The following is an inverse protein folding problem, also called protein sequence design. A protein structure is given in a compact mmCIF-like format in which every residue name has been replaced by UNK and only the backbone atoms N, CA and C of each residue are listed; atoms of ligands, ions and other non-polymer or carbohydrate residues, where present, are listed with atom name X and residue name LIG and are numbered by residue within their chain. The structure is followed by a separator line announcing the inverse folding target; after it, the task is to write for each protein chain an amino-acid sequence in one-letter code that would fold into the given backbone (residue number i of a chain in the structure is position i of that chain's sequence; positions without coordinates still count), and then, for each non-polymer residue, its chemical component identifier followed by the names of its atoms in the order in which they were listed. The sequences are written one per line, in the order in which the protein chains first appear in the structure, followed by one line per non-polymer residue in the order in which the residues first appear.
data_IF_666015908648
#
_entry.id   IF_666015908648
#
_cell.length_a   1.000
_cell.length_b   1.000
_cell.length_c   1.000
_cell.angle_alpha   90.00
_cell.angle_beta   90.00
_cell.angle_gamma   90.00
#
_symmetry.space_group_name_H-M   'P 1'
#
loop_
_entity.id
_entity.type
_entity.pdbx_description
1 polymer ?
#
# COMPACT_ATOMS: atom_id res chain seq x y z
N UNK A 1 2.28 14.40 -24.76
CA UNK A 1 2.63 13.22 -25.08
C UNK A 1 2.98 12.64 -23.28
N UNK A 2 1.86 12.88 -22.49
CA UNK A 2 1.83 12.22 -21.24
C UNK A 2 1.40 10.77 -21.72
N UNK A 3 0.47 10.27 -22.24
CA UNK A 3 0.07 9.07 -22.11
C UNK A 3 1.36 7.86 -22.56
N UNK A 4 2.34 7.79 -22.82
CA UNK A 4 3.32 6.49 -22.77
C UNK A 4 3.54 5.92 -21.53
N UNK A 5 3.91 6.55 -20.13
CA UNK A 5 4.29 6.72 -18.95
C UNK A 5 2.83 5.70 -18.26
N UNK A 6 2.11 6.13 -18.53
CA UNK A 6 0.86 5.63 -17.57
C UNK A 6 1.52 4.04 -17.61
N UNK A 7 1.79 3.07 -18.70
CA UNK A 7 1.67 1.89 -18.52
C UNK A 7 2.55 1.31 -17.83
N UNK A 8 4.36 2.00 -18.07
CA UNK A 8 5.15 1.92 -17.10
C UNK A 8 5.07 2.32 -15.83
N UNK A 9 4.20 2.63 -15.07
CA UNK A 9 3.83 3.14 -13.75
C UNK A 9 2.78 2.08 -12.81
N UNK A 10 2.33 1.41 -13.84
CA UNK A 10 1.31 0.04 -13.22
C UNK A 10 1.60 -0.92 -12.85
N UNK A 11 0.86 -1.76 -11.74
CA UNK A 11 1.52 -2.75 -11.30
C UNK A 11 0.29 -3.93 -12.29
N UNK A 12 1.64 -4.38 -12.47
CA UNK A 12 0.68 -6.13 -13.00
C UNK A 12 -0.39 -7.24 -12.62
N UNK A 13 -0.46 -6.39 -11.21
CA UNK A 13 -1.32 -7.45 -9.93
C UNK A 13 -2.70 -6.80 -10.31
N UNK A 14 -2.81 -5.94 -10.06
CA UNK A 14 -3.75 -4.89 -10.21
C UNK A 14 -4.04 -4.01 -11.31
N UNK A 15 -3.44 -3.86 -11.89
CA UNK A 15 -3.00 -3.23 -12.98
C UNK A 15 -3.77 -1.35 -13.40
N UNK A 16 -3.17 -0.70 -11.85
CA UNK A 16 -3.38 0.16 -11.15
C UNK A 16 -2.04 0.72 -10.84
N UNK A 17 -1.71 2.08 -10.82
CA UNK A 17 -0.86 2.62 -10.52
C UNK A 17 0.21 2.46 -9.01
N UNK A 18 1.51 2.34 -9.26
CA UNK A 18 1.66 1.97 -8.24
C UNK A 18 1.47 2.63 -6.71
N UNK A 19 0.96 1.45 -5.77
CA UNK A 19 0.13 2.45 -4.67
C UNK A 19 1.50 1.08 -3.63
N UNK A 20 2.36 2.29 -2.51
CA UNK A 20 3.24 1.69 -1.53
C UNK A 20 4.10 0.20 -2.22
N UNK A 21 4.42 0.67 -3.63
CA UNK A 21 5.59 -0.75 -4.10
C UNK A 21 6.66 -0.81 -3.28
N UNK A 22 6.75 -2.39 -3.22
CA UNK A 22 7.54 -3.00 -2.55
C UNK A 22 8.81 -3.97 -3.77
N UNK A 23 9.83 -4.28 -3.34
CA UNK A 23 10.76 -4.68 -4.57
C UNK A 23 10.85 -6.23 -3.82
N UNK A 24 10.81 -7.37 -4.91
CA UNK A 24 11.32 -8.71 -4.75
C UNK A 24 12.79 -8.79 -4.40
N UNK A 25 13.07 -10.27 -4.65
CA UNK A 25 14.55 -10.18 -4.90
C UNK A 25 15.18 -9.94 -6.35
N UNK A 26 14.10 -9.91 -7.29
CA UNK A 26 14.11 -10.27 -8.46
C UNK A 26 14.29 -9.09 -9.16
N UNK A 27 14.10 -7.78 -8.29
CA UNK A 27 13.93 -6.10 -8.32
C UNK A 27 12.77 -5.83 -9.08
N UNK A 28 11.74 -6.75 -9.24
CA UNK A 28 9.89 -6.61 -9.80
C UNK A 28 9.39 -5.98 -8.62
N UNK A 29 8.58 -4.87 -8.85
CA UNK A 29 8.04 -3.92 -8.10
C UNK A 29 6.52 -4.27 -8.03
N UNK A 30 5.70 -4.27 -6.68
CA UNK A 30 4.63 -4.56 -6.82
C UNK A 30 4.01 -3.63 -5.52
N UNK A 31 2.51 -3.34 -5.67
CA UNK A 31 1.97 -2.82 -4.78
C UNK A 31 1.97 -4.15 -3.10
N UNK A 32 2.19 -3.27 -1.82
CA UNK A 32 2.74 -3.85 -0.70
C UNK A 32 1.23 -4.99 -1.02
N UNK A 33 0.22 -4.23 -1.16
CA UNK A 33 -0.93 -5.04 -0.83
C UNK A 33 -1.60 -6.36 -2.13
N UNK A 34 -0.82 -6.33 -2.74
CA UNK A 34 -0.47 -6.92 -4.13
C UNK A 34 0.21 -8.16 -3.41
N UNK A 35 1.30 -7.87 -3.29
CA UNK A 35 2.15 -9.24 -2.67
C UNK A 35 1.97 -9.44 -1.21
N UNK A 36 1.06 -9.02 -0.78
CA UNK A 36 0.36 -9.42 0.55
C UNK A 36 -0.94 -10.79 0.19
N UNK A 37 -1.43 -10.14 -0.54
CA UNK A 37 -2.42 -10.94 -1.34
C UNK A 37 -1.89 -12.77 -1.93
N UNK A 38 -0.67 -12.23 -2.65
CA UNK A 38 0.49 -13.48 -3.29
C UNK A 38 0.66 -14.57 -2.24
N UNK A 39 1.43 -13.84 -1.03
CA UNK A 39 1.43 -14.49 -0.03
C UNK A 39 0.14 -15.47 0.62
N UNK A 40 -0.62 -14.75 1.25
CA UNK A 40 -1.98 -15.57 1.53
C UNK A 40 -2.64 -16.37 0.48
N UNK A 41 -2.05 -16.27 -0.57
CA UNK A 41 -3.03 -17.08 -1.98
C UNK A 41 -2.04 -18.36 -1.69
N UNK A 42 -1.18 -18.82 -1.35
CA UNK A 42 -0.54 -19.93 -1.05
C UNK A 42 -1.02 -20.79 -0.24
N UNK A 43 -1.32 -19.97 1.30
CA UNK A 43 -1.75 -20.84 2.26
C UNK A 43 -3.03 -21.96 1.65
N UNK A 44 -3.44 -21.42 1.39
CA UNK A 44 -4.65 -22.15 0.39
C UNK A 44 -4.20 -23.50 -0.11
N UNK A 45 -3.11 -23.67 -1.18
CA UNK A 45 -2.72 -24.43 -1.85
C UNK A 45 -1.85 -25.64 -1.02
N UNK A 46 -1.36 -25.46 0.32
CA UNK A 46 -0.77 -26.16 1.00
C UNK A 46 -1.80 -27.30 2.11
N UNK A 47 -3.37 -27.01 1.83
CA UNK A 47 -4.14 -27.89 2.54
C UNK A 47 -4.31 -28.75 1.99
N UNK A 48 -4.14 -29.32 1.02
CA UNK A 48 -4.31 -31.03 -0.07
C UNK A 48 -3.15 -31.49 -0.25
N UNK A 49 -1.67 -31.09 0.46
CA UNK A 49 -0.91 -32.07 0.21
C UNK A 49 0.26 -32.02 1.45
N UNK A 50 -0.19 -33.40 1.90
CA UNK A 50 0.52 -34.56 2.68
C UNK A 50 0.44 -33.95 4.59
N UNK A 51 -0.10 -34.65 5.32
CA UNK A 51 0.19 -34.85 6.82
C UNK A 51 1.77 -35.91 6.72
N UNK A 52 2.26 -35.32 7.14
CA UNK A 52 4.03 -35.44 7.92
C UNK A 52 4.65 -34.74 8.47
N UNK A 53 5.31 -34.77 9.25
CA UNK A 53 6.04 -34.45 10.24
C UNK A 53 7.45 -33.18 9.58
N UNK A 54 7.83 -32.17 10.40
CA UNK A 54 9.45 -31.51 10.53
C UNK A 54 9.71 -31.30 9.50
N UNK A 55 9.22 -29.50 8.99
CA UNK A 55 9.64 -28.65 8.02
C UNK A 55 9.61 -27.24 8.67
N UNK A 56 10.39 -25.99 8.54
CA UNK A 56 10.08 -24.76 8.79
C UNK A 56 9.19 -24.21 7.45
N UNK A 57 8.12 -24.24 7.50
CA UNK A 57 7.62 -23.47 5.79
C UNK A 57 7.80 -22.15 6.06
N UNK A 58 8.98 -22.20 4.94
CA UNK A 58 9.59 -20.64 4.21
C UNK A 58 8.39 -20.20 3.08
N UNK A 59 7.97 -18.97 3.95
CA UNK A 59 6.79 -18.16 3.03
C UNK A 59 7.71 -18.33 1.40
N UNK A 60 7.36 -18.82 0.36
CA UNK A 60 7.89 -18.19 -0.78
C UNK A 60 7.04 -17.67 -1.58
N UNK A 61 7.40 -16.05 -2.17
CA UNK A 61 6.51 -15.55 -3.37
C UNK A 61 7.23 -15.69 -4.22
N UNK A 62 5.95 -16.22 -5.38
CA UNK A 62 6.81 -16.40 -6.52
C UNK A 62 6.68 -14.78 -7.66
N UNK A 63 7.37 -14.77 -8.23
CA UNK A 63 7.28 -12.84 -8.71
C UNK A 63 6.24 -13.15 -10.09
N UNK A 64 5.36 -12.81 -10.70
CA UNK A 64 4.35 -13.09 -11.79
C UNK A 64 4.60 -12.10 -13.09
N UNK A 65 6.20 -11.72 -13.01
CA UNK A 65 6.76 -11.44 -13.87
C UNK A 65 7.91 -12.10 -14.65
N UNK A 66 8.57 -12.79 -14.03
CA UNK A 66 9.44 -13.43 -13.91
C UNK A 66 9.65 -14.98 -13.74
N UNK A 67 8.71 -15.30 -12.70
CA UNK A 67 8.46 -16.66 -12.12
C UNK A 67 9.52 -16.69 -10.95
N UNK A 68 10.27 -16.06 -10.98
CA UNK A 68 11.61 -16.25 -9.65
C UNK A 68 11.08 -16.14 -8.43
N UNK A 69 11.65 -16.97 -7.21
CA UNK A 69 11.16 -17.00 -6.12
C UNK A 69 11.81 -15.99 -5.09
N UNK A 70 10.87 -15.65 -4.19
CA UNK A 70 11.27 -14.88 -2.86
C UNK A 70 11.23 -15.39 -1.62
N UNK A 71 12.15 -15.94 -0.77
CA UNK A 71 12.19 -16.36 -0.23
C UNK A 71 11.57 -15.77 1.17
N UNK A 72 10.46 -15.95 2.48
CA UNK A 72 10.29 -14.82 3.30
C UNK A 72 11.01 -15.59 4.73
N UNK A 73 11.61 -16.37 4.77
CA UNK A 73 12.09 -16.89 5.95
C UNK A 73 11.99 -16.49 7.45
N UNK A 74 12.72 -15.03 6.98
CA UNK A 74 12.46 -14.31 8.28
C UNK A 74 11.86 -12.31 8.25
N UNK A 75 11.49 -12.40 7.24
CA UNK A 75 10.75 -11.49 6.80
C UNK A 75 9.03 -11.60 6.62
N UNK A 76 8.60 -10.73 7.23
CA UNK A 76 7.33 -10.30 6.99
C UNK A 76 7.08 -9.74 5.51
N UNK A 77 6.09 -10.04 4.88
CA UNK A 77 5.64 -9.13 3.67
C UNK A 77 5.86 -7.75 3.68
N UNK A 78 5.66 -7.16 5.23
CA UNK A 78 5.67 -5.70 5.34
C UNK A 78 7.37 -5.02 5.45
N UNK A 79 8.16 -6.45 5.72
CA UNK A 79 9.53 -5.58 5.65
C UNK A 79 10.59 -5.66 4.48
N UNK A 80 9.72 -5.81 3.42
CA UNK A 80 10.36 -5.83 2.00
C UNK A 80 10.40 -4.71 1.39
N UNK A 81 11.72 -4.25 1.03
CA UNK A 81 12.43 -2.93 0.58
C UNK A 81 11.16 -2.61 -0.41
N UNK A 82 10.82 -1.20 0.25
CA UNK A 82 9.93 -0.02 -0.28
C UNK A 82 10.63 0.59 -1.68
N UNK A 83 9.94 0.96 -2.83
CA UNK A 83 10.07 1.39 -3.77
C UNK A 83 10.41 2.75 -3.95
N UNK A 84 10.46 4.20 -3.05
CA UNK A 84 10.49 4.87 -2.50
C UNK A 84 10.62 6.16 -4.23
N UNK A 85 11.56 5.68 -4.87
CA UNK A 85 11.43 6.07 -6.35
C UNK A 85 10.30 5.79 -7.08
N UNK A 86 10.21 5.19 -7.23
CA UNK A 86 8.71 4.54 -8.46
C UNK A 86 7.61 5.29 -7.77
N UNK A 87 7.80 5.19 -5.90
CA UNK A 87 6.21 5.93 -5.59
C UNK A 87 6.48 6.92 -5.88
N UNK A 88 7.60 7.74 -5.96
CA UNK A 88 7.79 9.60 -5.97
C UNK A 88 7.32 9.69 -7.65
N UNK A 89 7.88 8.45 -8.30
CA UNK A 89 7.85 8.70 -9.78
C UNK A 89 6.34 8.65 -10.11
N UNK A 90 5.37 7.84 -9.62
CA UNK A 90 3.97 7.83 -9.72
C UNK A 90 3.51 9.08 -9.07
N UNK A 91 3.72 9.80 -7.81
CA UNK A 91 3.32 10.42 -7.51
C UNK A 91 3.56 12.10 -8.39
N UNK A 92 4.53 12.39 -8.93
CA UNK A 92 4.99 13.23 -9.69
C UNK A 92 3.88 13.01 -11.31
N UNK A 93 3.95 12.44 -11.79
CA UNK A 93 2.92 11.55 -12.78
C UNK A 93 1.33 12.06 -12.96
N UNK A 94 0.43 11.92 -11.45
CA UNK A 94 -0.19 12.46 -11.51
C UNK A 94 -0.46 13.57 -11.22
N UNK A 95 0.81 14.64 -10.53
CA UNK A 95 0.71 15.94 -10.27
C UNK A 95 0.90 16.40 -11.85
N UNK A 96 1.04 16.01 -12.53
CA UNK A 96 1.93 16.60 -14.02
C UNK A 96 0.06 16.30 -15.15
N UNK A 97 -0.35 15.11 -14.64
CA UNK A 97 -1.63 14.64 -15.72
C UNK A 97 -2.82 14.78 -14.77
N UNK A 98 -3.00 16.33 -14.19
CA UNK A 98 -4.31 17.33 -13.95
C UNK A 98 -5.37 15.91 -13.04
N UNK A 99 -4.73 14.90 -12.83
CA UNK A 99 -5.71 14.53 -11.43
C UNK A 99 -5.72 14.91 -9.98
N UNK A 100 -5.05 15.80 -10.29
CA UNK A 100 -5.11 17.21 -9.05
C UNK A 100 -5.66 18.30 -9.54
N UNK A 101 -7.00 18.28 -9.82
CA UNK A 101 -8.20 18.89 -9.59
C UNK A 101 -8.12 19.81 -8.37
N UNK A 102 -7.00 21.18 -8.25
CA UNK A 102 -7.24 22.16 -6.86
C UNK A 102 -6.60 21.89 -6.19
N UNK A 103 -5.29 21.58 -5.69
CA UNK A 103 -4.66 21.67 -4.38
C UNK A 103 -5.14 23.50 -4.12
N UNK A 104 -6.28 23.36 -2.80
CA UNK A 104 -6.27 24.66 -2.41
C UNK A 104 -5.48 24.32 -1.13
N UNK A 105 -4.66 24.54 -1.31
CA UNK A 105 -3.41 25.04 0.04
C UNK A 105 -3.64 26.50 0.37
N UNK A 106 -4.64 25.98 1.85
CA UNK A 106 -5.08 27.40 2.34
C UNK A 106 -4.97 26.79 3.83
N UNK A 107 -4.01 27.34 4.59
CA UNK A 107 -4.20 27.55 6.20
C UNK A 107 -5.27 28.50 6.22
N UNK A 108 -5.83 27.83 7.80
CA UNK A 108 -6.21 28.65 8.93
C UNK A 108 -8.15 29.25 8.79
N UNK A 109 -8.81 29.33 9.54
CA UNK A 109 -10.53 28.99 9.75
C UNK A 109 -11.12 28.71 9.26
N UNK A 110 -12.37 27.58 9.64
CA UNK A 110 -13.47 27.79 9.31
C UNK A 110 -13.81 27.33 8.09
N UNK A 111 -13.98 25.92 7.99
CA UNK A 111 -14.74 24.90 7.28
C UNK A 111 -14.05 24.03 5.85
N UNK A 112 -12.91 23.81 6.56
CA UNK A 112 -12.12 22.95 5.41
C UNK A 112 -12.38 21.55 5.70
N UNK A 113 -12.46 21.12 3.95
CA UNK A 113 -13.00 19.70 3.80
C UNK A 113 -11.19 18.93 3.88
N UNK A 114 -11.09 18.44 5.25
CA UNK A 114 -9.99 17.62 5.04
C UNK A 114 -9.84 16.10 4.59
N UNK A 115 -8.87 15.91 3.66
CA UNK A 115 -8.92 14.24 2.77
C UNK A 115 -8.27 13.29 3.16
N UNK A 116 -8.57 11.98 2.99
CA UNK A 116 -7.67 11.35 3.16
C UNK A 116 -6.97 10.80 2.63
N UNK A 117 -5.53 10.54 3.51
CA UNK A 117 -4.29 10.46 3.01
C UNK A 117 -3.69 9.24 2.45
N UNK A 118 -5.12 7.76 2.37
CA UNK A 118 -4.86 6.75 1.93
C UNK A 118 -5.70 6.69 0.46
N UNK A 119 -6.98 7.33 0.29
CA UNK A 119 -7.39 7.10 -0.47
C UNK A 119 -7.11 7.46 -1.95
N UNK A 120 -7.01 6.32 -2.93
CA UNK A 120 -6.90 7.25 -4.26
C UNK A 120 -7.32 8.30 -4.92
N UNK A 121 -9.11 7.95 -4.41
CA UNK A 121 -9.86 9.35 -4.57
C UNK A 121 -9.65 10.14 -3.52
N UNK A 122 -10.74 11.57 -3.26
CA UNK A 122 -10.43 12.89 -2.60
C UNK A 122 -11.70 12.60 -1.92
N UNK A 123 -11.53 11.21 -0.95
CA UNK A 123 -12.70 11.03 0.04
C UNK A 123 -12.15 12.09 1.26
N UNK A 124 -13.18 12.32 1.81
CA UNK A 124 -13.62 13.76 3.07
C UNK A 124 -13.13 12.36 4.72
N UNK A 125 -11.77 13.08 4.68
CA UNK A 125 -11.19 12.70 6.15
C UNK A 125 -12.25 12.78 7.12
N UNK A 126 -12.57 11.56 8.11
CA UNK A 126 -13.21 11.60 9.02
C UNK A 126 -12.56 11.87 10.56
N UNK A 127 -11.48 11.40 10.67
CA UNK A 127 -11.00 11.31 11.97
C UNK A 127 -9.39 11.86 11.39
N UNK A 128 -8.51 12.78 12.49
CA UNK A 128 -7.20 13.25 12.07
C UNK A 128 -6.35 12.42 13.23
N UNK A 129 -5.26 12.05 12.93
CA UNK A 129 -4.55 11.30 14.22
C UNK A 129 -3.37 12.70 14.55
N UNK A 130 -3.53 12.89 16.20
CA UNK A 130 -2.62 14.20 16.10
C UNK A 130 -1.01 13.19 16.25
N UNK A 131 -1.30 12.19 17.26
CA UNK A 131 0.54 12.04 16.98
C UNK A 131 1.06 11.79 15.45
N UNK A 132 0.50 10.91 14.74
CA UNK A 132 0.76 10.40 13.47
C UNK A 132 0.45 11.84 12.34
N UNK A 133 -0.25 12.29 12.82
CA UNK A 133 -0.66 13.81 11.54
C UNK A 133 -1.04 13.22 10.34
N UNK A 134 -1.83 12.45 10.36
CA UNK A 134 -2.31 11.52 9.26
C UNK A 134 -3.91 11.73 9.49
N UNK A 135 -4.74 12.19 8.36
CA UNK A 135 -5.96 11.71 8.06
C UNK A 135 -6.63 10.78 7.54
N UNK A 136 -8.04 10.83 8.22
CA UNK A 136 -8.37 9.11 7.37
C UNK A 136 -9.86 9.27 7.03
N UNK A 137 -10.24 8.62 6.49
CA UNK A 137 -11.99 8.10 5.92
C UNK A 137 -12.27 7.27 7.13
N UNK A 138 -13.43 6.91 7.30
CA UNK A 138 -13.97 6.41 7.73
C UNK A 138 -13.88 4.38 7.33
N UNK A 139 -13.06 4.44 6.16
CA UNK A 139 -13.01 3.61 5.76
C UNK A 139 -11.17 2.84 5.87
N UNK A 140 -10.41 3.51 5.52
CA UNK A 140 -9.35 3.58 6.16
C UNK A 140 -8.75 3.37 7.20
N UNK A 141 -9.74 4.48 8.05
CA UNK A 141 -9.14 4.14 9.74
C UNK A 141 -8.87 3.22 10.42
N UNK A 142 -10.14 1.98 10.34
CA UNK A 142 -9.91 0.68 11.31
C UNK A 142 -8.98 -0.33 10.20
N UNK A 143 -8.39 0.03 9.67
CA UNK A 143 -7.67 -0.87 8.45
C UNK A 143 -6.15 -0.46 8.25
N UNK A 144 -5.84 0.81 8.77
CA UNK A 144 -4.75 1.53 8.39
C UNK A 144 -3.98 2.06 10.34
N UNK A 145 -5.53 2.15 11.39
CA UNK A 145 -4.89 3.07 12.35
C UNK A 145 -5.74 2.20 13.16
N UNK A 146 -5.88 0.68 13.26
CA UNK A 146 -6.71 0.04 14.65
C UNK A 146 -6.92 0.34 15.98
N UNK A 147 -7.74 0.45 15.83
CA UNK A 147 -7.75 1.08 17.73
C UNK A 147 -6.97 -0.06 18.79
N UNK A 148 -6.16 -0.33 18.69
CA UNK A 148 -5.78 -1.29 19.29
C UNK A 148 -3.82 -1.69 19.52
N UNK A 149 -3.03 -2.02 20.35
CA UNK A 149 -1.76 -2.12 20.74
C UNK A 149 -1.21 -0.44 20.92
N UNK A 150 -0.49 -0.05 20.70
CA UNK A 150 0.31 0.96 20.78
C UNK A 150 -0.27 2.12 20.34
N UNK A 151 -0.98 1.90 19.01
CA UNK A 151 -1.83 2.94 18.28
C UNK A 151 -3.29 3.65 19.22
N UNK A 152 -3.76 2.32 20.21
CA UNK A 152 -4.95 3.01 21.11
C UNK A 152 -4.72 3.63 21.84
N UNK A 153 -3.54 4.61 21.81
CA UNK A 153 -3.49 5.57 22.79
C UNK A 153 -2.65 6.86 22.31
N UNK A 154 -3.13 6.88 20.52
CA UNK A 154 -3.21 8.13 20.08
C UNK A 154 -4.37 8.92 19.56
N UNK A 155 -4.52 10.07 19.66
CA UNK A 155 -5.26 11.09 19.86
C UNK A 155 -5.86 11.00 18.29
N UNK A 156 -7.59 10.49 18.17
CA UNK A 156 -8.10 10.98 17.37
C UNK A 156 -9.20 12.17 17.07
N UNK A 157 -8.99 13.11 16.30
CA UNK A 157 -9.87 14.45 16.23
C UNK A 157 -10.88 14.58 14.99
N UNK A 158 -11.95 14.69 14.51
CA UNK A 158 -12.54 15.32 13.97
C UNK A 158 -11.44 16.78 13.15
N UNK A 159 -11.68 16.53 11.58
CA UNK A 159 -10.89 17.74 11.40
C UNK A 159 -11.55 18.65 10.94
#
# INVERSE_FOLDING_TARGET
MASALAGELTCVVCSDLYSSPVMLTCHHSFCLVCVRKLAKGLERRHKNTVENHDETTADVITCPQCGQETSLEEKVVDDLPRNFLLQNIVKGYLKDNGKEGRKMSVSEFEGKLVLCDFCVGSSAAAMTCVECRLAYCSRCLPVVHPPRGYLARHTLRKP
#
